data_IF_514088894767
#
_entry.id   IF_514088894767
#
_cell.length_a   1.000
_cell.length_b   1.000
_cell.length_c   1.000
_cell.angle_alpha   90.00
_cell.angle_beta   90.00
_cell.angle_gamma   90.00
#
_symmetry.space_group_name_H-M   'P 1'
#
loop_
_entity.id
_entity.type
_entity.pdbx_description
1 polymer ?
#
# COMPACT_ATOMS: atom_id res chain seq x y z
N UNK A 1 -8.48 6.68 -22.22
CA UNK A 1 -8.68 5.26 -21.05
C UNK A 1 -9.66 5.97 -20.29
N UNK A 2 -10.46 4.78 -20.40
CA UNK A 2 -11.54 5.08 -19.15
C UNK A 2 -10.60 4.39 -18.09
N UNK A 3 -10.87 4.97 -16.91
CA UNK A 3 -10.36 3.93 -15.65
C UNK A 3 -10.62 2.83 -15.67
N UNK A 4 -11.45 2.47 -16.08
CA UNK A 4 -12.03 1.02 -15.99
C UNK A 4 -11.14 0.06 -17.47
N UNK A 5 -10.63 0.33 -18.35
CA UNK A 5 -10.29 0.04 -19.17
C UNK A 5 -8.84 0.02 -19.11
N UNK A 6 -8.07 0.10 -18.05
CA UNK A 6 -6.81 -0.65 -17.50
C UNK A 6 -6.33 -1.53 -17.06
N UNK A 7 -7.42 -2.08 -16.28
CA UNK A 7 -7.60 -3.33 -15.56
C UNK A 7 -9.04 -4.39 -14.89
N UNK A 8 -8.69 -5.52 -15.10
CA UNK A 8 -9.71 -6.23 -14.07
C UNK A 8 -9.97 -6.57 -12.41
N UNK A 9 -10.45 -6.76 -12.10
CA UNK A 9 -10.65 -7.35 -10.31
C UNK A 9 -9.91 -8.59 -10.49
N UNK A 10 -9.29 -9.10 -11.43
CA UNK A 10 -8.83 -9.95 -10.98
C UNK A 10 -7.35 -9.90 -11.51
N UNK A 11 -6.82 -8.97 -12.25
CA UNK A 11 -5.25 -8.36 -12.49
C UNK A 11 -5.19 -7.37 -10.53
N UNK A 12 -6.02 -7.31 -10.42
CA UNK A 12 -5.94 -6.35 -8.97
C UNK A 12 -5.52 -7.33 -8.01
N UNK A 13 -6.50 -8.35 -7.99
CA UNK A 13 -6.67 -9.46 -6.56
C UNK A 13 -5.37 -9.93 -6.87
N UNK A 14 -4.63 -10.75 -8.15
CA UNK A 14 -3.38 -10.80 -8.58
C UNK A 14 -2.33 -10.23 -8.01
N UNK A 15 -1.97 -9.02 -8.32
CA UNK A 15 -1.47 -8.19 -8.16
C UNK A 15 -1.21 -7.82 -6.23
N UNK A 16 -2.49 -7.81 -5.42
CA UNK A 16 -2.43 -7.87 -3.96
C UNK A 16 -2.26 -8.83 -3.47
N UNK A 17 -2.88 -10.21 -3.83
CA UNK A 17 -2.32 -11.47 -3.51
C UNK A 17 -0.38 -11.68 -3.74
N UNK A 18 0.12 -11.57 -4.66
CA UNK A 18 1.36 -11.31 -5.47
C UNK A 18 2.15 -10.37 -4.22
N UNK A 19 1.94 -9.08 -4.02
CA UNK A 19 2.53 -7.93 -3.24
C UNK A 19 2.59 -8.41 -1.51
N UNK A 20 1.59 -9.14 -1.18
CA UNK A 20 1.45 -9.14 -0.28
C UNK A 20 2.08 -11.05 0.44
N UNK A 21 2.32 -11.68 -0.25
CA UNK A 21 2.74 -12.75 -0.81
C UNK A 21 4.72 -12.44 -0.10
N UNK A 22 5.14 -11.61 -0.84
CA UNK A 22 6.46 -10.99 -0.44
C UNK A 22 6.62 -10.31 1.26
N UNK A 23 5.44 -9.05 1.31
CA UNK A 23 5.60 -8.73 2.53
C UNK A 23 5.43 -9.78 3.78
N UNK A 24 4.76 -10.38 3.64
CA UNK A 24 4.53 -11.60 4.84
C UNK A 24 5.81 -12.64 4.96
N UNK A 25 6.90 -12.67 4.08
CA UNK A 25 7.77 -13.12 3.99
C UNK A 25 9.11 -12.28 4.45
N UNK A 26 9.20 -10.73 4.15
CA UNK A 26 10.36 -10.19 3.91
C UNK A 26 10.75 -9.73 5.72
N UNK A 27 12.25 -10.18 6.00
CA UNK A 27 12.54 -10.29 7.46
C UNK A 27 12.17 -8.99 7.94
N UNK A 28 11.92 -7.55 7.35
CA UNK A 28 11.67 -6.34 8.47
C UNK A 28 10.60 -6.28 8.13
N UNK A 29 9.44 -6.22 7.13
CA UNK A 29 8.17 -6.22 7.32
C UNK A 29 7.44 -6.79 7.70
N UNK A 30 7.58 -8.21 7.38
CA UNK A 30 7.11 -9.40 7.68
C UNK A 30 6.45 -9.46 9.28
N UNK A 31 7.37 -9.29 10.47
CA UNK A 31 6.98 -9.37 11.96
C UNK A 31 6.04 -8.14 12.03
N UNK A 32 5.67 -6.98 11.45
CA UNK A 32 5.24 -5.73 11.21
C UNK A 32 3.64 -6.21 11.27
N UNK A 33 3.27 -7.02 9.96
CA UNK A 33 2.44 -7.41 9.35
C UNK A 33 1.53 -8.68 10.06
N UNK A 34 2.65 -9.31 10.38
CA UNK A 34 2.26 -10.91 10.84
C UNK A 34 2.19 -10.60 12.11
N UNK A 35 1.69 -9.47 13.13
CA UNK A 35 1.82 -9.45 14.22
C UNK A 35 0.56 -8.70 14.62
N UNK A 36 0.05 -7.74 12.99
CA UNK A 36 -1.02 -7.05 13.48
C UNK A 36 -2.52 -7.59 12.62
N UNK A 37 -2.23 -8.29 11.66
CA UNK A 37 -2.86 -9.23 10.86
C UNK A 37 -3.28 -10.84 11.53
N UNK A 38 -4.50 -10.74 12.14
CA UNK A 38 -4.38 -12.15 12.49
C UNK A 38 -5.31 -13.14 11.78
N UNK A 39 -6.07 -12.31 10.44
CA UNK A 39 -7.17 -12.72 9.31
C UNK A 39 -6.63 -12.10 8.29
N UNK A 40 -5.83 -13.33 7.64
CA UNK A 40 -5.34 -12.72 6.65
C UNK A 40 -5.74 -12.73 5.13
N UNK A 41 -7.01 -13.57 5.07
CA UNK A 41 -7.84 -13.98 4.18
C UNK A 41 -9.16 -12.75 3.95
N UNK A 42 -9.51 -12.52 4.97
CA UNK A 42 -10.25 -10.72 5.23
C UNK A 42 -9.48 -9.70 5.07
N UNK A 43 -7.67 -9.75 5.52
CA UNK A 43 -6.97 -8.48 5.17
C UNK A 43 -6.89 -8.34 3.75
N UNK A 44 -6.11 -9.43 2.90
CA UNK A 44 -6.16 -9.69 1.50
C UNK A 44 -7.23 -9.24 0.85
N UNK A 45 -8.80 -9.54 1.44
CA UNK A 45 -10.43 -9.12 0.38
C UNK A 45 -10.47 -7.42 0.55
N UNK A 46 -9.91 -6.86 1.64
CA UNK A 46 -10.29 -5.81 2.02
C UNK A 46 -9.05 -4.71 0.76
N UNK A 47 -7.93 -5.60 1.59
CA UNK A 47 -7.18 -4.83 0.28
C UNK A 47 -6.99 -5.04 -1.75
N UNK A 48 -7.84 -5.96 -2.06
CA UNK A 48 -8.33 -5.78 -3.54
C UNK A 48 -9.31 -4.62 -3.04
N UNK A 49 -10.16 -5.08 -2.28
CA UNK A 49 -11.36 -3.78 -2.55
C UNK A 49 -10.95 -2.49 -2.36
N UNK A 50 -9.98 -2.11 -1.62
CA UNK A 50 -9.14 -0.70 -1.59
C UNK A 50 -8.53 -0.64 -3.14
N UNK A 51 -7.73 -1.55 -3.33
CA UNK A 51 -7.24 -0.94 -4.82
C UNK A 51 -7.84 -1.05 -6.02
N UNK A 52 -9.32 -1.85 -5.74
CA UNK A 52 -10.70 -2.11 -7.16
C UNK A 52 -10.79 -0.74 -7.01
N UNK A 53 -11.08 -0.01 -5.53
CA UNK A 53 -12.02 1.45 -6.13
C UNK A 53 -10.57 2.18 -6.42
N UNK A 54 -9.41 2.04 -6.12
CA UNK A 54 -8.47 2.94 -6.79
C UNK A 54 -8.37 3.20 -8.11
N UNK A 55 -7.75 1.59 -8.77
CA UNK A 55 -7.92 1.22 -9.93
C UNK A 55 -8.96 2.01 -11.12
N UNK A 56 -9.54 1.04 -10.79
CA UNK A 56 -11.28 1.11 -11.72
C UNK A 56 -12.30 1.98 -11.35
N UNK A 57 -12.14 2.45 -9.92
CA UNK A 57 -13.34 3.22 -9.57
C UNK A 57 -14.68 2.25 -9.12
N UNK A 58 -14.50 1.06 -8.13
CA UNK A 58 -15.53 0.05 -8.12
C UNK A 58 -15.94 0.51 -6.70
N UNK A 59 -15.94 1.36 -5.92
CA UNK A 59 -16.30 2.06 -5.44
C UNK A 59 -16.52 1.01 -3.39
N UNK A 60 -15.85 -0.12 -3.60
CA UNK A 60 -15.90 -1.27 -3.01
C UNK A 60 -15.22 -1.34 -1.53
N UNK A 61 -14.82 -0.04 -0.99
CA UNK A 61 -14.04 0.23 -0.22
C UNK A 61 -14.52 1.39 0.97
N UNK A 62 -14.52 1.05 2.05
CA UNK A 62 -15.45 2.20 2.89
C UNK A 62 -14.41 2.66 4.30
N UNK A 63 -13.28 1.67 3.79
CA UNK A 63 -12.08 2.41 5.35
C UNK A 63 -11.61 3.58 5.16
N UNK A 64 -10.83 4.11 6.31
CA UNK A 64 -9.97 5.19 6.20
C UNK A 64 -8.91 4.00 7.08
N UNK A 65 -7.72 4.92 5.61
CA UNK A 65 -6.32 3.87 6.21
C UNK A 65 -5.59 4.87 7.04
N UNK A 66 -5.44 5.67 7.18
CA UNK A 66 -4.85 6.46 7.99
C UNK A 66 -4.28 6.54 9.46
N UNK A 67 -6.29 6.65 10.18
CA UNK A 67 -6.02 6.22 11.66
C UNK A 67 -5.70 4.83 12.00
N UNK A 68 -5.39 3.76 11.00
CA UNK A 68 -4.90 2.22 11.33
C UNK A 68 -3.50 2.51 11.16
N UNK A 69 -2.79 3.24 10.49
CA UNK A 69 -1.53 3.51 10.47
C UNK A 69 -0.94 4.75 11.73
N UNK A 70 -1.38 5.30 11.73
CA UNK A 70 -1.26 6.63 12.74
C UNK A 70 -1.30 5.93 14.21
N UNK A 71 -1.95 4.44 14.48
CA UNK A 71 -1.91 3.72 15.58
C UNK A 71 -1.06 2.99 15.55
N UNK A 72 0.01 2.22 14.83
CA UNK A 72 1.08 1.87 14.75
C UNK A 72 2.15 2.32 15.32
N UNK A 73 2.97 1.82 16.11
CA UNK A 73 4.37 2.23 17.08
C UNK A 73 5.26 2.01 15.86
N UNK A 74 6.49 3.00 15.71
CA UNK A 74 7.52 2.42 15.39
C UNK A 74 7.63 2.76 14.05
N UNK A 75 6.98 3.37 12.79
CA UNK A 75 6.74 3.64 11.39
C UNK A 75 8.14 4.51 11.36
N UNK A 76 8.68 4.42 10.59
CA UNK A 76 9.78 5.13 9.79
C UNK A 76 9.91 5.32 8.38
N UNK A 77 10.29 6.12 7.77
CA UNK A 77 10.92 6.31 6.44
C UNK A 77 11.49 5.06 5.72
N UNK A 78 12.04 4.29 6.09
CA UNK A 78 13.06 3.61 6.05
C UNK A 78 12.07 2.36 5.91
N UNK A 79 10.77 1.67 6.46
CA UNK A 79 10.04 1.03 6.21
C UNK A 79 9.24 1.18 5.05
N UNK A 80 8.69 2.64 5.04
CA UNK A 80 7.76 3.20 3.85
C UNK A 80 8.51 2.65 2.70
N UNK A 81 9.85 3.12 2.39
CA UNK A 81 11.13 2.49 1.40
C UNK A 81 11.08 1.31 1.43
N UNK A 82 10.95 0.00 2.11
CA UNK A 82 11.15 -1.02 1.93
C UNK A 82 9.67 -1.63 1.06
N UNK A 83 8.27 -0.98 1.93
CA UNK A 83 7.65 -1.47 1.29
C UNK A 83 6.81 -1.16 -0.47
N UNK A 84 7.53 -0.08 -0.22
CA UNK A 84 7.59 0.46 -2.17
C UNK A 84 8.63 0.00 -2.64
N UNK A 85 9.52 -0.52 -2.43
CA UNK A 85 10.80 -1.49 -3.02
C UNK A 85 10.18 -2.57 -3.97
N UNK A 86 9.28 -3.27 -2.41
CA UNK A 86 8.85 -4.89 -2.60
C UNK A 86 7.55 -4.42 -3.17
N UNK A 87 6.94 -3.34 -3.52
CA UNK A 87 5.10 -2.97 -4.49
C UNK A 87 6.13 -2.86 -5.79
N UNK A 88 7.14 -2.38 -6.32
CA UNK A 88 7.66 -1.56 -7.43
C UNK A 88 8.48 -3.51 -7.93
N UNK A 89 8.93 -4.03 -7.22
CA UNK A 89 9.05 -5.60 -7.44
C UNK A 89 8.08 -6.34 -7.97
N UNK A 90 6.92 -6.40 -7.24
CA UNK A 90 5.65 -7.40 -7.46
C UNK A 90 4.80 -6.48 -8.90
N UNK A 91 4.92 -5.17 -9.14
CA UNK A 91 4.61 -4.85 -10.03
C UNK A 91 5.19 -4.42 -11.41
N UNK A 92 6.54 -4.92 -11.10
CA UNK A 92 7.53 -5.51 -12.29
C UNK A 92 7.54 -6.53 -13.10
N UNK A 93 6.70 -7.38 -12.53
CA UNK A 93 6.72 -8.94 -12.70
C UNK A 93 5.26 -9.16 -13.45
N UNK A 94 4.44 -7.97 -13.17
CA UNK A 94 2.90 -8.45 -13.95
C UNK A 94 3.09 -8.07 -15.18
N UNK A 95 2.09 -9.09 -16.38
CA UNK A 95 2.30 -8.61 -17.51
C UNK A 95 1.48 -7.47 -18.05
N UNK A 96 0.70 -6.88 -17.34
CA UNK A 96 -0.01 -5.03 -17.55
C UNK A 96 0.76 -4.19 -17.01
N UNK A 97 2.01 -3.87 -18.06
CA UNK A 97 2.68 -3.11 -17.43
C UNK A 97 1.70 -1.44 -17.49
N UNK A 98 1.27 -1.31 -18.03
CA UNK A 98 -0.10 -0.23 -18.33
C UNK A 98 -0.79 0.12 -16.63
N UNK A 99 -0.93 -1.09 -16.19
CA UNK A 99 -1.82 -1.19 -14.49
C UNK A 99 -0.48 -1.40 -14.10
N UNK A 100 0.42 -2.16 -14.18
CA UNK A 100 1.81 -2.06 -13.39
C UNK A 100 1.98 -0.87 -12.71
N UNK A 101 2.24 0.67 -13.97
CA UNK A 101 2.92 2.38 -13.93
C UNK A 101 2.17 2.62 -12.83
N UNK A 102 0.63 2.74 -12.97
CA UNK A 102 -0.55 3.28 -12.59
C UNK A 102 -0.82 2.81 -11.05
N UNK A 103 -0.66 1.52 -10.62
CA UNK A 103 -0.31 1.11 -9.38
C UNK A 103 0.81 1.76 -8.52
N UNK A 104 1.90 2.06 -9.35
CA UNK A 104 2.93 2.49 -8.68
C UNK A 104 2.79 3.86 -8.20
N UNK A 105 2.19 4.52 -9.04
CA UNK A 105 2.28 6.00 -9.06
C UNK A 105 1.36 6.17 -7.84
N UNK A 106 -0.22 5.56 -8.23
CA UNK A 106 -0.89 5.46 -6.21
C UNK A 106 -0.49 4.88 -5.01
N UNK A 107 0.76 4.03 -5.21
CA UNK A 107 1.50 3.63 -4.46
C UNK A 107 2.32 4.70 -3.56
N UNK A 108 3.32 5.27 -3.93
CA UNK A 108 4.26 6.39 -3.67
C UNK A 108 3.03 7.41 -3.19
N UNK A 109 2.24 8.06 -3.91
CA UNK A 109 1.15 8.83 -3.17
C UNK A 109 0.54 8.44 -2.11
N UNK A 110 0.48 7.21 -2.00
CA UNK A 110 -0.32 6.90 -0.83
C UNK A 110 0.84 6.33 0.32
N UNK A 111 2.12 6.14 0.26
CA UNK A 111 3.52 5.56 1.29
C UNK A 111 3.66 7.06 1.88
N UNK A 112 3.53 8.15 0.89
CA UNK A 112 4.21 9.82 1.36
C UNK A 112 2.96 10.17 1.85
N UNK A 113 1.66 9.73 2.01
CA UNK A 113 0.04 10.87 2.42
C UNK A 113 0.45 9.58 4.04
N UNK A 114 1.03 8.83 3.76
CA UNK A 114 0.65 8.02 5.20
C UNK A 114 1.64 8.41 6.35
N UNK A 115 3.08 8.62 5.33
CA UNK A 115 4.42 9.20 6.54
C UNK A 115 3.97 10.34 6.76
N UNK A 116 3.30 11.48 5.89
CA UNK A 116 2.90 12.67 6.75
C UNK A 116 2.31 12.83 7.69
N UNK A 117 0.94 11.98 7.43
CA UNK A 117 -0.67 12.21 8.62
C UNK A 117 0.37 11.31 10.00
N UNK A 118 1.35 10.19 9.64
CA UNK A 118 1.97 9.22 11.12
C UNK A 118 3.08 10.53 11.64
N UNK A 119 3.39 11.15 10.85
CA UNK A 119 4.63 12.61 11.90
C UNK A 119 3.79 13.54 12.32
N UNK A 120 2.84 14.07 12.18
CA UNK A 120 2.06 15.08 11.91
C UNK A 120 1.02 14.46 13.06
N UNK A 121 0.78 13.41 13.56
CA UNK A 121 0.18 12.66 15.00
C UNK A 121 0.90 12.17 16.34
N UNK A 122 2.52 12.16 15.58
CA UNK A 122 3.29 11.99 16.65
C UNK A 122 4.02 13.55 16.95
N UNK A 123 3.63 14.74 15.95
CA UNK A 123 4.60 15.66 16.63
C UNK A 123 4.10 16.72 15.67
N UNK A 124 3.11 17.15 16.40
CA UNK A 124 1.68 18.19 15.35
C UNK A 124 2.63 19.76 15.24
N UNK A 125 3.35 19.96 15.62
CA UNK A 125 4.45 21.17 15.20
C UNK A 125 5.51 21.27 14.46
N UNK A 126 5.82 19.61 14.24
CA UNK A 126 7.35 19.71 13.49
C UNK A 126 6.82 19.57 12.03
N UNK A 127 7.72 19.85 11.04
CA UNK A 127 7.03 19.84 9.58
C UNK A 127 7.09 18.85 9.39
N UNK A 128 6.60 17.99 8.49
CA UNK A 128 6.79 16.73 7.90
C UNK A 128 7.90 16.36 6.54
N UNK A 129 8.63 15.10 7.10
CA UNK A 129 9.63 14.86 6.22
C UNK A 129 9.19 14.16 4.67
N UNK A 130 9.70 14.98 4.36
CA UNK A 130 9.50 13.59 2.84
C UNK A 130 10.13 12.44 2.65
N UNK A 131 9.66 11.42 2.09
CA UNK A 131 10.29 9.92 1.91
C UNK A 131 11.65 10.39 0.81
N UNK A 132 11.45 11.06 0.13
CA UNK A 132 13.06 11.72 -0.75
C UNK A 132 13.95 12.42 -0.26
N UNK A 133 13.72 12.82 0.70
CA UNK A 133 14.74 13.83 1.50
C UNK A 133 15.05 13.23 3.54
N UNK A 134 15.41 12.19 2.94
CA UNK A 134 15.92 11.59 4.79
C UNK A 134 17.20 10.27 4.36
#
# INVERSE_FOLDING_TARGET
MSRSDLCTTEEITQMVHAFYKRIRVDEVLGPIFNQNIHDWDRHLATMVSFWSSLMIGAGTYDGTPMPRHAALPGLSADLFRRWLNLFDQTTSELPNQDMAGRAREYARRIARSLWFGYQISRSPNAAPLDLDHV
#
